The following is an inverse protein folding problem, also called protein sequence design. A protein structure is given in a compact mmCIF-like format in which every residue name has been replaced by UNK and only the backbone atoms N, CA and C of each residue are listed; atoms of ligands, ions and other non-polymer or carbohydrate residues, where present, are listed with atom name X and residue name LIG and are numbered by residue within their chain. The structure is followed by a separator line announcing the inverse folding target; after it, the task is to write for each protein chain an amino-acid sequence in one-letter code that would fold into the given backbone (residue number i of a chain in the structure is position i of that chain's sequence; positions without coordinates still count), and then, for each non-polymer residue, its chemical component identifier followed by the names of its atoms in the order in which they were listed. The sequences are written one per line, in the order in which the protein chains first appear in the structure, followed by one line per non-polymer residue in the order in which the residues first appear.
data_IF_484520365381
#
_entry.id   IF_484520365381
#
_cell.length_a   1.000
_cell.length_b   1.000
_cell.length_c   1.000
_cell.angle_alpha   90.00
_cell.angle_beta   90.00
_cell.angle_gamma   90.00
#
_symmetry.space_group_name_H-M   'P 1'
#
loop_
_entity.id
_entity.type
_entity.pdbx_description
1 polymer ?
#
# COMPACT_ATOMS: atom_id res chain seq x y z
N UNK A 1 -46.55 51.13 -18.76
CA UNK A 1 -47.40 51.50 -17.47
C UNK A 1 -48.21 50.44 -17.34
N UNK A 2 -49.01 50.21 -16.51
CA UNK A 2 -49.98 49.05 -15.96
C UNK A 2 -50.35 47.48 -17.04
N UNK A 3 -50.32 46.38 -16.19
CA UNK A 3 -51.51 45.62 -15.88
C UNK A 3 -52.06 45.19 -15.04
N UNK A 4 -52.24 45.10 -14.29
CA UNK A 4 -53.13 45.05 -12.87
C UNK A 4 -53.38 43.66 -12.47
N UNK A 5 -53.87 44.11 -10.67
CA UNK A 5 -53.95 42.66 -10.02
C UNK A 5 -55.55 42.79 -9.17
N UNK A 6 -56.32 41.86 -9.16
CA UNK A 6 -57.38 42.01 -9.09
C UNK A 6 -57.46 41.73 -7.40
N UNK A 7 -58.69 42.41 -6.69
CA UNK A 7 -58.85 42.05 -5.32
C UNK A 7 -59.88 40.80 -5.35
N UNK A 8 -59.79 40.09 -4.17
CA UNK A 8 -60.50 40.34 -3.26
C UNK A 8 -60.88 40.17 -1.74
N UNK A 9 -61.94 41.12 -1.16
CA UNK A 9 -62.39 41.46 -0.04
C UNK A 9 -62.35 39.92 1.40
N UNK A 10 -62.52 40.22 2.81
CA UNK A 10 -62.35 39.49 3.42
C UNK A 10 -63.07 38.38 4.21
N UNK A 11 -62.61 37.11 4.67
CA UNK A 11 -63.63 36.79 6.11
C UNK A 11 -62.96 36.36 7.01
N UNK A 12 -63.62 36.43 8.63
CA UNK A 12 -63.47 36.62 10.01
C UNK A 12 -62.86 35.79 10.64
N UNK A 13 -62.31 35.60 11.71
CA UNK A 13 -60.92 34.34 12.34
C UNK A 13 -61.88 33.45 13.17
N UNK A 14 -61.89 32.42 13.38
CA UNK A 14 -62.29 31.06 14.22
C UNK A 14 -61.30 31.26 14.86
N UNK A 15 -61.66 30.81 16.49
CA UNK A 15 -60.85 30.62 17.81
C UNK A 15 -60.85 29.41 17.85
N UNK A 16 -59.75 29.09 18.94
CA UNK A 16 -59.54 27.86 19.17
C UNK A 16 -59.94 27.04 19.78
N UNK A 17 -59.78 25.65 19.67
CA UNK A 17 -60.41 24.88 20.25
C UNK A 17 -59.39 23.76 21.27
N UNK A 18 -59.44 23.72 22.16
CA UNK A 18 -58.54 23.00 23.40
C UNK A 18 -59.16 21.37 23.13
N UNK A 19 -58.54 20.24 22.95
CA UNK A 19 -58.87 18.46 22.74
C UNK A 19 -59.15 18.10 24.29
N UNK A 20 -59.94 18.02 25.05
CA UNK A 20 -60.35 16.74 26.02
C UNK A 20 -60.31 15.05 25.44
N UNK A 21 -59.32 14.54 26.25
CA UNK A 21 -59.52 13.17 26.04
C UNK A 21 -60.25 11.92 26.42
N UNK A 22 -60.10 11.40 25.55
CA UNK A 22 -60.82 9.66 25.25
C UNK A 22 -59.93 8.64 25.46
N UNK A 23 -60.27 7.68 26.36
CA UNK A 23 -58.93 6.74 26.34
C UNK A 23 -60.30 5.72 26.48
N UNK A 24 -59.77 4.89 25.11
CA UNK A 24 -59.49 3.12 25.27
C UNK A 24 -59.66 2.35 23.81
N UNK A 25 -58.92 2.17 23.73
CA UNK A 25 -58.67 0.64 22.94
C UNK A 25 -56.78 0.19 23.22
N UNK A 26 -56.86 -0.97 23.64
CA UNK A 26 -55.52 -1.75 23.94
C UNK A 26 -54.19 -1.48 23.90
N UNK A 27 -53.31 -0.80 24.32
CA UNK A 27 -51.84 -0.80 23.81
C UNK A 27 -50.96 -2.43 23.45
N UNK A 28 -50.90 -2.44 22.38
CA UNK A 28 -50.07 -3.14 21.95
C UNK A 28 -48.87 -2.36 22.27
N UNK A 29 -47.58 -3.20 23.07
CA UNK A 29 -46.78 -2.32 23.06
C UNK A 29 -45.31 -1.97 22.13
N UNK A 30 -45.15 -0.59 22.15
CA UNK A 30 -44.01 -0.13 20.90
C UNK A 30 -43.45 -0.79 20.73
N UNK A 31 -42.58 -1.48 19.81
CA UNK A 31 -41.64 -1.69 19.58
C UNK A 31 -40.77 -0.89 19.35
N UNK A 32 -39.59 -0.42 20.55
CA UNK A 32 -38.56 0.80 20.61
C UNK A 32 -37.61 0.26 20.01
N UNK A 33 -37.36 0.33 18.54
CA UNK A 33 -36.23 0.09 17.33
C UNK A 33 -35.37 1.31 17.67
N UNK A 34 -34.31 0.81 18.59
CA UNK A 34 -32.77 1.39 18.54
C UNK A 34 -32.14 0.92 17.71
N UNK A 35 -32.26 0.89 16.40
CA UNK A 35 -31.21 0.57 15.65
C UNK A 35 -30.03 1.06 15.46
N UNK A 36 -29.23 0.15 16.50
CA UNK A 36 -27.60 0.29 15.62
C UNK A 36 -27.24 -0.81 14.92
N UNK A 37 -26.41 -0.01 14.58
CA UNK A 37 -26.13 -0.83 13.05
C UNK A 37 -25.31 -2.11 13.68
N UNK A 38 -25.94 -2.48 13.66
CA UNK A 38 -25.86 -4.50 13.48
C UNK A 38 -24.73 -5.05 12.57
N UNK A 39 -24.02 -5.24 12.86
CA UNK A 39 -22.65 -6.11 11.67
C UNK A 39 -22.49 -7.53 11.91
N UNK A 40 -21.69 -7.94 10.96
CA UNK A 40 -21.14 -9.41 11.56
C UNK A 40 -19.94 -9.09 12.35
N UNK A 41 -19.01 -9.97 13.31
CA UNK A 41 -18.01 -9.40 13.70
C UNK A 41 -16.82 -10.19 13.07
N UNK A 42 -15.91 -8.73 12.96
CA UNK A 42 -15.23 -9.07 11.97
C UNK A 42 -13.10 -8.25 12.24
N UNK A 43 -13.34 -8.69 13.94
CA UNK A 43 -12.42 -7.95 14.36
C UNK A 43 -12.56 -6.33 14.71
N UNK A 44 -13.76 -5.84 14.58
CA UNK A 44 -14.14 -4.52 15.49
C UNK A 44 -12.92 -3.73 16.21
N UNK A 45 -12.51 -2.85 16.58
CA UNK A 45 -10.96 -2.14 17.09
C UNK A 45 -11.60 -0.87 17.53
N UNK A 46 -11.95 -0.60 18.92
CA UNK A 46 -11.40 1.08 19.17
C UNK A 46 -12.68 0.99 20.57
N UNK A 47 -13.23 2.22 21.06
CA UNK A 47 -14.60 2.37 22.04
C UNK A 47 -15.79 2.75 21.67
N UNK A 48 -16.28 2.77 20.71
CA UNK A 48 -17.60 3.49 19.96
C UNK A 48 -18.09 2.21 20.25
N UNK A 49 -19.94 2.12 20.04
CA UNK A 49 -20.56 1.23 20.60
C UNK A 49 -20.98 0.38 19.50
N UNK A 50 -20.19 -1.13 19.44
CA UNK A 50 -20.49 -1.91 18.42
C UNK A 50 -21.36 -2.86 18.51
N UNK A 51 -21.72 -3.21 17.43
CA UNK A 51 -23.16 -4.42 17.64
C UNK A 51 -22.76 -5.67 16.65
N UNK A 52 -22.20 -6.76 17.18
CA UNK A 52 -21.63 -7.38 16.85
C UNK A 52 -22.40 -9.07 16.26
N UNK A 53 -22.51 -9.36 14.78
CA UNK A 53 -23.09 -11.28 14.75
C UNK A 53 -21.73 -12.05 14.97
N UNK A 54 -22.27 -13.11 15.94
CA UNK A 54 -21.07 -13.96 15.97
C UNK A 54 -21.61 -15.01 16.70
N UNK A 55 -20.72 -16.29 15.80
CA UNK A 55 -21.61 -17.45 16.02
C UNK A 55 -23.27 -17.74 16.82
N UNK A 56 -24.33 -17.10 15.83
CA UNK A 56 -25.45 -17.22 16.02
C UNK A 56 -26.32 -16.26 17.16
N UNK A 57 -25.29 -15.18 17.87
CA UNK A 57 -25.49 -14.10 18.82
C UNK A 57 -25.31 -12.98 18.38
N UNK A 58 -25.46 -11.80 18.58
CA UNK A 58 -25.56 -10.62 18.71
C UNK A 58 -24.64 -9.81 20.38
N UNK A 59 -23.73 -9.36 19.58
CA UNK A 59 -22.93 -8.87 21.22
C UNK A 59 -22.88 -7.30 21.23
N UNK A 60 -22.55 -6.87 22.12
CA UNK A 60 -22.16 -5.48 22.40
C UNK A 60 -20.74 -5.74 23.38
N UNK A 61 -19.37 -4.38 23.02
CA UNK A 61 -18.96 -3.89 23.92
C UNK A 61 -19.27 -3.13 24.98
N UNK A 62 -18.59 -3.60 26.01
CA UNK A 62 -18.49 -2.86 27.33
C UNK A 62 -17.94 -1.66 27.43
N UNK A 63 -16.10 -1.88 26.80
CA UNK A 63 -15.37 -0.91 26.72
C UNK A 63 -14.38 -1.10 25.59
N UNK A 64 -13.08 -0.67 25.12
CA UNK A 64 -12.56 -0.36 24.41
C UNK A 64 -12.26 -1.98 24.04
N UNK A 65 -12.70 -2.30 22.54
CA UNK A 65 -12.36 -3.72 22.25
C UNK A 65 -11.20 -3.48 20.97
N UNK A 66 -9.94 -4.44 21.08
CA UNK A 66 -8.94 -4.92 20.41
C UNK A 66 -9.42 -6.06 18.89
N UNK A 67 -8.61 -5.64 17.93
CA UNK A 67 -9.05 -6.53 16.67
C UNK A 67 -9.09 -7.79 16.83
N UNK A 68 -8.46 -8.60 17.72
CA UNK A 68 -8.29 -9.73 18.43
C UNK A 68 -9.08 -10.15 19.48
N UNK A 69 -9.62 -9.46 19.96
CA UNK A 69 -11.21 -9.73 21.25
C UNK A 69 -11.95 -10.03 20.32
N UNK A 70 -11.78 -11.57 20.29
CA UNK A 70 -13.09 -12.50 19.64
C UNK A 70 -14.41 -12.35 21.04
N UNK A 71 -15.42 -12.16 20.09
CA UNK A 71 -16.53 -12.53 20.87
C UNK A 71 -16.68 -13.74 21.88
N UNK A 72 -17.25 -13.84 22.76
CA UNK A 72 -17.31 -15.56 23.96
C UNK A 72 -18.03 -14.90 24.40
N UNK A 73 -18.98 -16.30 24.87
CA UNK A 73 -20.10 -16.46 25.41
C UNK A 73 -19.66 -16.08 27.48
N UNK A 74 -20.87 -15.83 27.98
CA UNK A 74 -20.72 -15.53 29.37
C UNK A 74 -20.00 -16.26 30.32
N UNK A 75 -19.41 -17.20 30.49
CA UNK A 75 -18.55 -17.72 31.24
C UNK A 75 -17.69 -17.11 31.99
N UNK A 76 -17.62 -17.41 33.33
CA UNK A 76 -16.56 -16.49 34.05
C UNK A 76 -14.99 -16.58 33.93
N UNK A 77 -14.51 -17.48 33.26
CA UNK A 77 -13.57 -17.14 31.80
C UNK A 77 -13.31 -16.50 31.12
N UNK A 78 -14.28 -15.54 30.78
CA UNK A 78 -14.48 -14.71 29.67
C UNK A 78 -14.65 -13.49 30.67
N UNK A 79 -14.65 -12.96 32.18
CA UNK A 79 -15.24 -12.26 32.23
C UNK A 79 -14.33 -10.63 31.92
N UNK A 80 -13.05 -10.96 31.69
CA UNK A 80 -12.16 -9.95 30.93
C UNK A 80 -12.08 -9.91 29.31
N UNK A 81 -13.39 -10.39 28.58
CA UNK A 81 -13.67 -10.41 27.57
C UNK A 81 -14.49 -8.74 27.25
N UNK A 82 -13.74 -8.20 26.38
CA UNK A 82 -14.67 -6.76 26.11
C UNK A 82 -15.99 -6.91 25.66
N UNK A 83 -16.62 -8.01 25.39
CA UNK A 83 -17.83 -8.47 24.49
C UNK A 83 -18.96 -8.91 25.59
N UNK A 84 -20.34 -8.27 25.17
CA UNK A 84 -21.07 -8.73 26.15
C UNK A 84 -22.68 -9.18 25.41
N UNK A 85 -22.48 -10.34 25.39
CA UNK A 85 -24.13 -10.73 24.58
C UNK A 85 -25.17 -10.00 25.16
N UNK A 86 -26.03 -10.06 23.83
CA UNK A 86 -27.22 -8.91 24.42
C UNK A 86 -28.26 -10.11 24.02
N UNK A 87 -28.35 -10.60 22.85
CA UNK A 87 -29.45 -11.95 22.29
C UNK A 87 -29.05 -12.48 21.09
N UNK A 88 -29.63 -13.17 21.26
CA UNK A 88 -29.61 -14.58 19.45
C UNK A 88 -29.76 -13.48 17.96
N UNK A 89 -29.33 -13.97 17.34
CA UNK A 89 -29.31 -13.55 16.66
C UNK A 89 -30.37 -14.36 15.17
N UNK A 90 -31.54 -13.55 14.51
CA UNK A 90 -32.20 -13.84 13.65
C UNK A 90 -31.19 -14.28 12.30
N UNK A 91 -32.33 -15.53 11.96
CA UNK A 91 -32.11 -15.93 10.88
C UNK A 91 -31.82 -14.82 9.20
N UNK A 92 -32.52 -13.66 9.59
CA UNK A 92 -32.56 -12.80 8.66
C UNK A 92 -31.29 -12.01 8.66
N UNK A 93 -30.98 -11.51 10.29
CA UNK A 93 -29.62 -10.53 10.31
C UNK A 93 -28.97 -11.30 10.18
N UNK A 94 -28.48 -12.60 10.35
CA UNK A 94 -27.44 -13.75 9.83
C UNK A 94 -27.35 -14.05 8.54
N UNK A 95 -28.40 -14.05 8.01
CA UNK A 95 -28.37 -13.90 5.94
C UNK A 95 -28.09 -12.78 5.56
N UNK A 96 -27.96 -11.49 5.98
CA UNK A 96 -27.84 -10.43 5.53
C UNK A 96 -26.32 -9.90 5.95
N UNK A 97 -26.22 -9.95 7.25
CA UNK A 97 -24.84 -9.05 7.75
C UNK A 97 -23.54 -9.77 7.87
N UNK A 98 -24.03 -11.85 7.76
CA UNK A 98 -22.93 -12.56 7.94
C UNK A 98 -23.16 -13.12 9.58
N UNK A 99 -22.85 -14.39 9.40
CA UNK A 99 -22.65 -15.16 11.03
C UNK A 99 -21.20 -15.59 11.03
N UNK A 100 -19.65 -15.05 11.26
CA UNK A 100 -18.78 -15.87 11.66
C UNK A 100 -18.80 -16.54 13.14
N UNK A 101 -18.02 -17.76 12.68
CA UNK A 101 -18.37 -18.95 13.58
C UNK A 101 -17.15 -19.34 14.36
N UNK A 102 -15.79 -18.78 13.67
CA UNK A 102 -14.73 -18.81 13.81
C UNK A 102 -14.14 -17.52 14.70
N UNK A 103 -13.30 -17.63 15.93
CA UNK A 103 -12.06 -16.55 16.07
C UNK A 103 -11.64 -16.13 15.14
N UNK A 104 -11.26 -16.46 13.75
CA UNK A 104 -10.62 -16.28 13.13
C UNK A 104 -10.84 -15.86 12.64
N UNK A 105 -10.27 -14.13 12.35
CA UNK A 105 -10.56 -12.69 11.27
C UNK A 105 -10.23 -13.10 10.06
N UNK A 106 -11.30 -13.45 9.41
CA UNK A 106 -11.02 -13.63 8.01
C UNK A 106 -10.89 -12.46 7.51
N UNK A 107 -9.96 -11.74 7.40
CA UNK A 107 -8.83 -11.02 7.32
C UNK A 107 -8.95 -10.48 6.27
N UNK A 108 -8.83 -11.51 4.89
CA UNK A 108 -7.98 -12.16 3.94
C UNK A 108 -6.66 -12.14 4.47
N UNK A 109 -6.54 -13.86 4.40
CA UNK A 109 -5.21 -13.69 5.24
C UNK A 109 -3.66 -12.81 4.84
N UNK A 110 -3.53 -11.95 5.95
CA UNK A 110 -1.96 -11.38 5.34
C UNK A 110 -0.91 -12.55 5.03
N UNK A 111 -0.47 -12.45 3.82
CA UNK A 111 0.66 -12.94 2.85
C UNK A 111 1.79 -12.85 3.88
N UNK A 112 1.49 -13.71 4.59
CA UNK A 112 3.01 -14.25 5.15
C UNK A 112 3.97 -14.55 4.66
N UNK A 113 4.94 -13.74 3.88
CA UNK A 113 5.39 -13.97 2.54
C UNK A 113 6.99 -14.45 3.84
N UNK A 114 7.33 -15.18 2.89
CA UNK A 114 8.91 -15.59 3.91
C UNK A 114 9.95 -14.40 3.07
N UNK A 115 11.09 -13.90 3.69
CA UNK A 115 12.38 -12.64 3.27
C UNK A 115 12.57 -13.36 2.24
N UNK A 116 12.90 -12.21 1.27
CA UNK A 116 13.56 -12.76 -0.09
C UNK A 116 15.11 -13.54 0.25
N UNK A 117 15.38 -14.48 -0.24
CA UNK A 117 17.07 -15.14 -0.42
C UNK A 117 17.58 -14.90 -1.19
N UNK A 118 18.78 -14.59 -1.64
CA UNK A 118 19.30 -14.84 -3.39
C UNK A 118 19.93 -16.21 -3.45
N UNK A 119 20.17 -16.67 -2.36
CA UNK A 119 20.67 -18.52 -2.41
C UNK A 119 19.60 -19.20 -2.53
N UNK A 120 18.11 -18.32 -2.59
CA UNK A 120 17.29 -19.96 -2.56
C UNK A 120 15.71 -19.72 -3.83
N UNK A 121 16.27 -20.71 -4.77
CA UNK A 121 15.10 -21.16 -5.61
C UNK A 121 13.42 -20.74 -4.91
N UNK A 122 12.63 -20.22 -6.17
CA UNK A 122 11.37 -20.21 -5.80
C UNK A 122 10.66 -20.06 -7.33
N UNK A 123 9.20 -20.96 -7.10
CA UNK A 123 8.86 -21.58 -8.31
C UNK A 123 7.36 -20.42 -8.72
N UNK A 124 7.41 -20.33 -9.77
CA UNK A 124 6.15 -19.12 -10.69
C UNK A 124 5.71 -19.05 -9.64
N UNK A 125 4.77 -18.09 -9.28
CA UNK A 125 4.03 -17.39 -8.74
C UNK A 125 4.15 -17.42 -6.78
N UNK A 126 5.23 -17.67 -6.80
CA UNK A 126 5.98 -17.86 -4.96
C UNK A 126 5.51 -15.80 -4.67
N UNK A 127 5.44 -15.65 -3.86
CA UNK A 127 5.46 -14.30 -2.91
C UNK A 127 6.94 -14.38 -1.85
N UNK A 128 7.25 -13.25 -2.06
CA UNK A 128 8.15 -12.61 -1.15
C UNK A 128 8.46 -11.82 -0.64
N UNK A 129 9.16 -11.51 1.12
CA UNK A 129 9.37 -10.24 1.39
C UNK A 129 10.37 -9.56 1.13
N UNK A 130 10.45 -8.23 0.66
CA UNK A 130 11.49 -7.98 0.19
C UNK A 130 11.54 -6.15 0.43
N UNK A 131 12.34 -5.59 0.95
CA UNK A 131 12.19 -3.96 1.14
C UNK A 131 10.72 -3.58 1.72
N UNK A 132 10.33 -4.16 2.41
CA UNK A 132 8.97 -3.54 2.91
C UNK A 132 7.86 -3.83 1.68
N UNK A 133 8.05 -4.73 0.67
CA UNK A 133 6.68 -4.62 -0.13
C UNK A 133 7.06 -6.04 -0.59
N UNK A 134 5.85 -6.55 -0.98
CA UNK A 134 5.53 -8.14 -1.42
C UNK A 134 6.23 -8.17 -2.68
N UNK A 135 6.52 -9.56 -3.00
CA UNK A 135 6.76 -9.17 -4.61
C UNK A 135 6.39 -10.65 -4.79
N UNK A 136 5.82 -10.89 -6.11
CA UNK A 136 5.26 -12.01 -6.95
C UNK A 136 6.23 -11.99 -8.37
N UNK A 137 6.70 -13.44 -8.02
CA UNK A 137 7.23 -14.05 -9.25
C UNK A 137 6.69 -14.68 -10.77
N UNK A 138 6.51 -14.29 -12.29
CA UNK A 138 5.68 -15.00 -13.04
C UNK A 138 6.48 -16.36 -13.50
N UNK A 139 7.46 -16.46 -13.13
CA UNK A 139 8.15 -17.71 -14.02
C UNK A 139 9.47 -18.57 -12.57
N UNK A 140 9.28 -19.48 -12.66
CA UNK A 140 10.57 -20.13 -12.16
C UNK A 140 11.90 -19.59 -11.60
N UNK A 141 12.00 -19.38 -10.57
CA UNK A 141 13.38 -18.50 -10.25
C UNK A 141 14.65 -19.74 -9.58
N UNK A 142 15.82 -19.37 -10.08
CA UNK A 142 16.62 -19.98 -9.25
C UNK A 142 17.54 -19.72 -8.81
N UNK A 143 18.39 -19.88 -7.71
CA UNK A 143 19.61 -19.41 -7.18
C UNK A 143 20.22 -17.90 -7.43
N UNK A 144 20.47 -17.21 -6.90
CA UNK A 144 21.73 -16.26 -7.66
C UNK A 144 21.03 -15.75 -9.00
N UNK A 145 19.81 -15.73 -8.74
CA UNK A 145 18.56 -15.25 -10.15
C UNK A 145 18.67 -13.20 -9.75
N UNK A 146 17.68 -13.17 -10.43
CA UNK A 146 17.02 -11.66 -10.16
C UNK A 146 16.70 -11.43 -8.49
N UNK A 147 17.22 -9.72 -7.91
CA UNK A 147 16.63 -9.45 -6.79
C UNK A 147 15.31 -8.93 -6.87
N UNK A 148 14.49 -9.20 -5.93
CA UNK A 148 12.60 -8.42 -6.49
C UNK A 148 13.37 -7.07 -6.61
N UNK A 149 12.82 -6.40 -7.81
CA UNK A 149 12.83 -4.89 -7.80
C UNK A 149 13.67 -4.66 -8.36
N UNK A 150 14.99 -5.41 -8.45
CA UNK A 150 16.50 -4.69 -9.02
C UNK A 150 16.58 -4.88 -10.40
N UNK A 151 17.25 -4.23 -10.85
CA UNK A 151 17.43 -4.09 -12.49
C UNK A 151 18.35 -5.33 -12.71
N UNK A 152 18.71 -5.62 -14.40
CA UNK A 152 19.38 -6.94 -14.41
C UNK A 152 21.07 -6.67 -14.05
N UNK A 153 21.48 -7.87 -13.20
CA UNK A 153 22.62 -8.17 -12.51
C UNK A 153 23.99 -7.92 -13.57
N UNK A 154 23.31 -7.72 -14.65
CA UNK A 154 24.92 -7.96 -16.09
C UNK A 154 24.64 -5.83 -16.56
N UNK A 155 25.70 -5.18 -15.73
CA UNK A 155 26.15 -3.91 -16.46
C UNK A 155 26.80 -4.24 -17.69
N UNK A 156 26.65 -3.39 -18.71
CA UNK A 156 27.15 -3.08 -20.27
C UNK A 156 28.88 -2.42 -19.21
N UNK A 157 29.34 -3.28 -19.42
CA UNK A 157 30.77 -2.31 -19.51
C UNK A 157 31.34 -1.02 -20.63
N UNK A 158 31.58 -0.43 -20.23
CA UNK A 158 32.23 1.00 -20.72
C UNK A 158 33.16 1.19 -20.61
N UNK A 159 34.22 1.95 -21.13
CA UNK A 159 35.55 2.09 -20.85
C UNK A 159 35.74 3.04 -20.30
N UNK A 160 36.40 3.31 -18.79
CA UNK A 160 36.63 4.47 -17.93
C UNK A 160 37.48 5.63 -19.20
N UNK A 161 37.01 6.78 -19.30
CA UNK A 161 37.77 8.03 -19.72
C UNK A 161 38.95 8.04 -19.01
N UNK A 162 40.13 8.01 -19.84
CA UNK A 162 41.15 8.61 -18.63
C UNK A 162 41.34 10.08 -19.10
N UNK A 163 41.73 10.23 -17.74
CA UNK A 163 41.93 11.90 -17.68
C UNK A 163 42.91 12.57 -18.55
N UNK A 164 42.45 13.98 -18.98
CA UNK A 164 43.74 14.65 -19.51
C UNK A 164 43.33 16.05 -19.10
N UNK A 165 44.59 16.88 -19.37
CA UNK A 165 44.41 18.16 -18.63
C UNK A 165 44.37 19.05 -19.77
N UNK A 166 44.11 18.45 -20.99
CA UNK A 166 43.76 19.91 -22.21
C UNK A 166 41.96 19.49 -22.02
N UNK A 167 41.14 18.39 -21.48
CA UNK A 167 39.88 18.16 -21.72
C UNK A 167 39.19 18.95 -20.37
N UNK A 168 38.03 19.76 -21.43
CA UNK A 168 37.52 20.89 -19.98
C UNK A 168 36.51 18.92 -19.75
N UNK A 169 35.80 19.13 -18.41
CA UNK A 169 35.06 18.32 -17.77
C UNK A 169 34.42 19.31 -17.24
N UNK A 170 32.72 19.20 -17.16
CA UNK A 170 31.49 19.69 -16.53
C UNK A 170 30.78 18.44 -15.38
N UNK A 171 29.99 18.89 -14.52
CA UNK A 171 29.57 18.40 -13.23
C UNK A 171 29.25 17.18 -13.98
N UNK A 172 29.38 15.80 -13.16
CA UNK A 172 28.88 14.37 -14.00
C UNK A 172 29.73 13.80 -14.40
N UNK A 173 30.75 14.49 -15.16
CA UNK A 173 31.62 13.86 -15.91
C UNK A 173 32.68 13.16 -15.08
N UNK A 174 33.27 11.73 -15.66
CA UNK A 174 33.62 10.58 -14.73
C UNK A 174 35.04 10.58 -15.89
N UNK A 175 36.21 10.26 -14.51
CA UNK A 175 37.57 9.79 -15.33
C UNK A 175 38.19 8.95 -14.43
N UNK A 176 39.44 8.25 -15.01
CA UNK A 176 40.09 7.57 -14.32
C UNK A 176 41.64 7.97 -14.45
N UNK A 177 42.20 8.21 -13.13
CA UNK A 177 43.99 7.67 -13.11
C UNK A 177 44.60 6.80 -12.51
N UNK A 178 45.10 6.18 -12.36
CA UNK A 178 46.12 4.97 -12.10
C UNK A 178 44.89 4.26 -10.92
N UNK A 179 43.47 4.06 -11.94
CA UNK A 179 42.81 2.84 -11.84
C UNK A 179 41.80 3.35 -10.43
N UNK A 180 41.87 4.77 -10.17
CA UNK A 180 41.04 5.04 -8.85
C UNK A 180 40.28 6.19 -10.08
N UNK A 181 38.43 6.24 -10.37
CA UNK A 181 37.69 6.68 -10.61
C UNK A 181 37.28 8.08 -9.89
N UNK A 182 36.91 9.23 -10.10
CA UNK A 182 36.79 10.58 -9.73
C UNK A 182 35.27 11.11 -10.75
N UNK A 183 34.59 11.99 -10.39
CA UNK A 183 33.38 12.89 -10.47
C UNK A 183 33.52 14.09 -10.36
N UNK A 184 33.88 14.76 -11.81
CA UNK A 184 33.68 16.07 -11.61
C UNK A 184 32.14 16.71 -10.93
N UNK A 185 32.41 17.88 -9.88
CA UNK A 185 31.59 18.49 -9.18
C UNK A 185 31.11 20.07 -10.05
N UNK A 186 31.64 20.51 -10.56
CA UNK A 186 31.20 21.33 -11.69
C UNK A 186 32.56 21.65 -12.74
N UNK A 187 32.70 22.68 -13.49
CA UNK A 187 33.62 23.10 -14.03
C UNK A 187 34.89 22.76 -14.27
N UNK A 188 35.97 22.25 -14.70
CA UNK A 188 37.23 22.16 -14.47
C UNK A 188 37.94 21.96 -15.97
N UNK A 189 39.21 22.11 -15.77
CA UNK A 189 40.11 21.72 -16.94
C UNK A 189 41.89 22.30 -16.18
N UNK A 190 42.10 20.91 -16.73
CA UNK A 190 43.78 20.72 -16.10
C UNK A 190 44.26 20.95 -14.72
N UNK A 191 43.28 20.61 -13.69
CA UNK A 191 43.12 20.11 -12.35
C UNK A 191 43.19 18.48 -12.51
N UNK A 192 44.57 17.85 -12.33
CA UNK A 192 44.95 16.61 -12.18
C UNK A 192 43.93 15.78 -10.78
N UNK A 193 43.31 15.19 -10.68
CA UNK A 193 42.01 14.80 -10.01
C UNK A 193 42.87 13.54 -8.76
N UNK A 194 44.16 13.33 -9.18
CA UNK A 194 44.93 12.46 -8.61
C UNK A 194 45.20 13.19 -7.11
N UNK A 195 45.87 14.50 -7.42
CA UNK A 195 45.93 15.19 -6.39
C UNK A 195 45.15 15.79 -5.55
N UNK A 196 45.02 15.46 -4.17
CA UNK A 196 44.82 15.56 -2.88
C UNK A 196 44.03 16.72 -2.87
N UNK A 197 45.19 17.80 -3.65
CA UNK A 197 44.74 19.39 -3.59
C UNK A 197 43.00 19.77 -4.32
N UNK A 198 42.90 18.69 -5.24
CA UNK A 198 42.05 18.97 -6.45
C UNK A 198 40.67 18.09 -5.98
N UNK A 199 40.78 17.14 -4.90
CA UNK A 199 39.62 16.05 -4.33
C UNK A 199 39.01 17.12 -3.33
N UNK A 200 37.61 16.32 -3.27
CA UNK A 200 36.37 17.23 -2.86
C UNK A 200 35.89 15.66 -2.41
N UNK A 201 36.15 14.54 -1.45
CA UNK A 201 35.47 13.54 -0.65
C UNK A 201 34.36 13.92 -0.19
N UNK A 202 33.83 15.25 0.86
CA UNK A 202 32.73 15.45 0.90
C UNK A 202 31.55 16.07 0.39
N UNK A 203 32.03 16.89 -0.70
CA UNK A 203 31.54 17.88 -1.17
C UNK A 203 31.61 19.29 -0.81
N UNK A 204 32.11 19.65 0.51
CA UNK A 204 31.96 20.57 0.62
C UNK A 204 33.32 21.39 0.53
N UNK A 205 34.27 21.29 -0.29
CA UNK A 205 36.04 22.19 0.37
C UNK A 205 35.54 22.70 -1.11
N UNK A 206 35.04 23.04 -1.94
CA UNK A 206 35.24 23.84 -3.15
C UNK A 206 36.06 23.04 -4.34
N UNK A 207 36.76 22.28 -4.39
CA UNK A 207 37.54 21.46 -5.29
C UNK A 207 36.67 20.70 -6.51
N UNK A 208 37.52 20.58 -7.20
CA UNK A 208 36.49 19.93 -8.67
C UNK A 208 36.42 18.66 -8.02
N UNK A 209 37.10 17.85 -7.81
CA UNK A 209 36.76 16.08 -7.60
C UNK A 209 36.46 15.25 -6.82
N UNK A 210 35.31 14.82 -7.12
CA UNK A 210 34.77 13.73 -6.18
C UNK A 210 35.31 12.36 -6.51
N UNK A 211 36.44 11.88 -5.54
CA UNK A 211 36.60 10.37 -5.29
C UNK A 211 35.77 9.34 -5.51
N UNK A 212 36.06 8.08 -6.14
CA UNK A 212 34.73 7.76 -6.56
C UNK A 212 34.75 5.75 -5.77
N UNK A 213 36.24 6.05 -5.83
CA UNK A 213 36.76 4.35 -5.20
C UNK A 213 37.58 3.71 -6.68
N UNK A 214 38.28 2.32 -6.26
CA UNK A 214 38.88 1.88 -7.48
C UNK A 214 37.53 1.72 -8.20
N UNK A 215 38.61 1.45 -9.71
CA UNK A 215 37.24 0.65 -11.01
C UNK A 215 38.50 -0.38 -11.21
N UNK A 216 37.43 -0.92 -11.35
CA UNK A 216 38.12 -2.19 -12.36
C UNK A 216 38.07 -1.94 -13.54
N UNK A 217 39.37 -1.60 -14.35
CA UNK A 217 39.57 -1.76 -15.58
C UNK A 217 40.17 -3.15 -16.54
N UNK A 218 39.76 -3.19 -17.64
CA UNK A 218 40.59 -4.32 -18.20
C UNK A 218 41.10 -3.98 -19.74
N UNK A 219 42.45 -4.46 -20.05
CA UNK A 219 43.67 -4.20 -21.01
C UNK A 219 42.36 -4.84 -22.48
N UNK A 220 42.62 -4.26 -23.81
CA UNK A 220 42.45 -4.37 -24.67
C UNK A 220 41.88 -6.05 -24.91
N UNK A 221 43.02 -6.43 -24.22
CA UNK A 221 43.55 -8.08 -24.51
C UNK A 221 42.42 -8.66 -23.34
N UNK A 222 42.19 -8.53 -22.29
CA UNK A 222 41.38 -8.80 -21.73
C UNK A 222 39.88 -8.82 -22.31
N UNK A 223 39.55 -7.53 -22.59
CA UNK A 223 38.30 -7.19 -23.21
C UNK A 223 37.95 -8.33 -24.42
N UNK A 224 39.02 -8.51 -25.24
CA UNK A 224 39.02 -9.48 -26.09
C UNK A 224 38.72 -10.61 -25.75
N UNK A 225 39.43 -11.27 -25.10
CA UNK A 225 39.44 -12.53 -24.34
C UNK A 225 38.49 -13.04 -23.64
N UNK A 226 37.65 -11.93 -23.31
CA UNK A 226 36.45 -12.37 -22.35
C UNK A 226 35.58 -13.30 -22.47
N UNK A 227 35.29 -14.21 -21.23
CA UNK A 227 34.68 -15.52 -21.67
C UNK A 227 32.97 -15.04 -21.87
N UNK A 228 32.68 -16.03 -23.04
CA UNK A 228 31.26 -15.91 -23.38
C UNK A 228 30.52 -16.39 -22.07
N UNK A 229 29.22 -15.47 -22.13
CA UNK A 229 27.91 -16.09 -20.93
C UNK A 229 27.65 -17.49 -21.12
N UNK A 230 27.97 -17.95 -19.83
CA UNK A 230 27.57 -19.72 -20.05
C UNK A 230 26.27 -19.36 -18.91
N UNK A 231 25.13 -20.10 -18.84
CA UNK A 231 24.10 -19.29 -17.77
C UNK A 231 24.35 -20.83 -17.01
N UNK A 232 25.40 -21.87 -17.12
CA UNK A 232 25.51 -22.81 -15.93
C UNK A 232 26.83 -22.31 -15.09
N UNK A 233 27.11 -21.10 -15.58
CA UNK A 233 28.40 -20.89 -14.82
C UNK A 233 27.78 -19.95 -13.57
N UNK A 234 28.37 -20.55 -12.14
CA UNK A 234 27.87 -19.27 -10.95
C UNK A 234 29.14 -17.81 -11.17
N UNK A 235 29.05 -16.86 -11.43
CA UNK A 235 29.71 -16.10 -11.36
C UNK A 235 29.99 -14.80 -10.18
N UNK A 236 30.96 -14.59 -10.02
CA UNK A 236 30.95 -13.99 -8.78
C UNK A 236 30.54 -12.12 -9.17
N UNK A 237 30.64 -11.51 -7.93
CA UNK A 237 30.46 -9.93 -8.26
C UNK A 237 32.36 -9.45 -9.05
N UNK A 238 31.63 -8.17 -10.19
CA UNK A 238 32.79 -8.08 -10.40
C UNK A 238 33.22 -9.14 -11.96
N UNK A 239 32.46 -9.56 -12.19
CA UNK A 239 33.41 -10.84 -13.58
C UNK A 239 33.04 -10.47 -14.27
N UNK A 240 33.83 -9.99 -15.45
CA UNK A 240 34.01 -9.44 -16.79
C UNK A 240 33.33 -11.07 -17.88
N UNK A 241 32.05 -10.77 -18.54
CA UNK A 241 31.95 -11.98 -19.59
C UNK A 241 31.41 -10.90 -21.40
N UNK A 242 31.46 -11.80 -21.96
CA UNK A 242 31.06 -11.51 -23.48
C UNK A 242 29.34 -11.66 -23.68
N UNK A 243 28.71 -11.28 -24.21
CA UNK A 243 27.57 -11.64 -24.61
C UNK A 243 26.71 -10.80 -25.88
N UNK A 244 26.49 -11.41 -26.83
CA UNK A 244 26.22 -10.81 -28.18
C UNK A 244 26.95 -10.04 -28.81
N UNK A 245 28.50 -9.89 -28.85
CA UNK A 245 29.53 -9.43 -28.69
C UNK A 245 30.05 -8.14 -28.15
N UNK A 246 29.24 -7.86 -27.28
CA UNK A 246 29.49 -7.00 -25.88
C UNK A 246 30.06 -7.10 -25.01
N UNK A 247 30.68 -6.58 -24.35
CA UNK A 247 31.29 -7.09 -22.71
C UNK A 247 30.32 -6.35 -21.43
N UNK A 248 30.49 -7.30 -20.47
CA UNK A 248 29.61 -6.94 -19.49
C UNK A 248 30.16 -7.53 -18.41
N UNK A 249 30.41 -6.70 -16.42
CA UNK A 249 30.42 -7.17 -15.47
C UNK A 249 29.71 -7.10 -14.83
N UNK A 250 29.51 -8.61 -13.99
CA UNK A 250 28.38 -8.72 -13.00
C UNK A 250 28.37 -7.44 -11.79
N UNK A 251 27.41 -7.28 -11.28
CA UNK A 251 27.63 -6.24 -10.25
C UNK A 251 26.90 -6.94 -9.15
N UNK A 252 26.79 -7.98 -8.89
CA UNK A 252 26.44 -9.37 -7.88
C UNK A 252 26.65 -10.77 -8.34
N UNK A 253 26.75 -11.64 -7.66
CA UNK A 253 26.90 -13.02 -7.16
C UNK A 253 25.77 -13.13 -8.80
N UNK A 254 26.02 -14.11 -9.57
CA UNK A 254 24.95 -14.40 -10.43
C UNK A 254 25.10 -15.75 -11.30
N UNK A 255 23.63 -16.54 -11.90
CA UNK A 255 23.54 -17.69 -12.21
C UNK A 255 22.26 -17.15 -13.15
N UNK A 256 22.29 -18.40 -14.40
CA UNK A 256 21.04 -18.14 -15.28
C UNK A 256 20.76 -17.30 -16.06
N UNK A 257 21.10 -15.88 -15.26
CA UNK A 257 20.65 -14.54 -15.88
C UNK A 257 21.35 -14.00 -16.99
N UNK A 258 20.83 -14.03 -17.79
CA UNK A 258 21.95 -13.04 -19.18
C UNK A 258 21.47 -11.49 -19.06
N UNK A 259 22.36 -10.12 -19.63
CA UNK A 259 22.71 -9.12 -20.48
C UNK A 259 21.20 -8.83 -20.76
N UNK A 260 20.20 -10.17 -21.25
CA UNK A 260 19.21 -9.39 -21.98
C UNK A 260 17.96 -9.70 -21.18
N UNK A 261 17.84 -10.55 -19.93
CA UNK A 261 16.61 -10.93 -19.29
C UNK A 261 15.94 -9.73 -18.82
N UNK A 262 14.95 -10.15 -18.32
CA UNK A 262 14.18 -8.86 -17.99
C UNK A 262 13.82 -9.45 -16.48
N UNK A 263 13.64 -8.46 -15.20
CA UNK A 263 13.48 -9.20 -13.83
C UNK A 263 12.22 -9.91 -13.95
N UNK A 264 11.76 -10.88 -13.79
CA UNK A 264 10.27 -11.36 -13.44
C UNK A 264 9.70 -10.80 -12.23
N UNK A 265 10.32 -10.57 -11.17
CA UNK A 265 9.56 -9.77 -9.79
C UNK A 265 8.82 -8.82 -10.11
N UNK A 266 7.23 -8.79 -9.83
CA UNK A 266 6.93 -7.69 -9.85
C UNK A 266 6.37 -7.07 -8.10
N UNK A 267 6.01 -6.10 -7.98
CA UNK A 267 5.66 -5.87 -6.88
C UNK A 267 4.23 -6.63 -6.60
N UNK A 268 3.76 -6.99 -5.54
CA UNK A 268 2.43 -7.73 -5.17
C UNK A 268 1.31 -6.77 -4.05
N UNK A 269 0.53 -6.79 -4.74
CA UNK A 269 -0.40 -6.14 -3.61
C UNK A 269 -1.78 -6.90 -3.28
N UNK A 270 -1.83 -7.77 -2.31
CA UNK A 270 -2.61 -8.60 -1.84
C UNK A 270 -4.23 -7.98 -1.64
N UNK A 271 -5.08 -8.19 -2.19
CA UNK A 271 -6.60 -8.07 -2.16
C UNK A 271 -7.49 -8.44 -1.50
N UNK A 272 -6.83 -9.69 -1.45
CA UNK A 272 -7.95 -10.68 -0.60
C UNK A 272 -8.40 -9.88 0.77
N UNK A 273 -9.69 -10.72 0.45
CA UNK A 273 -10.71 -9.81 2.12
C UNK A 273 -10.43 -8.44 1.79
N UNK A 274 -9.98 -7.38 0.61
CA UNK A 274 -10.70 -6.05 0.76
C UNK A 274 -11.92 -5.93 0.50
N UNK A 275 -12.87 -7.00 -0.50
CA UNK A 275 -13.79 -6.49 -0.79
C UNK A 275 -14.82 -6.69 0.29
N UNK A 276 -14.32 -7.97 0.98
CA UNK A 276 -15.11 -7.99 2.74
C UNK A 276 -15.39 -7.14 3.48
N UNK A 277 -14.42 -6.43 3.46
CA UNK A 277 -13.63 -5.28 4.47
C UNK A 277 -14.54 -4.02 4.03
N UNK A 278 -14.73 -3.52 2.48
CA UNK A 278 -15.16 -2.42 1.75
C UNK A 278 -16.84 -2.44 2.09
N UNK A 279 -17.07 -4.16 1.45
CA UNK A 279 -18.89 -4.36 1.03
C UNK A 279 -18.58 -4.09 -0.24
N UNK A 280 -20.26 -4.30 -0.91
CA UNK A 280 -20.33 -4.42 -2.09
C UNK A 280 -21.30 -3.41 -2.34
N UNK A 281 -20.98 -2.36 -3.02
CA UNK A 281 -21.65 -0.75 -3.64
C UNK A 281 -23.18 -1.22 -3.77
N UNK A 282 -23.82 -0.54 -2.95
CA UNK A 282 -25.32 -0.60 -3.49
C UNK A 282 -25.92 0.19 -4.10
N UNK A 283 -25.15 1.40 -4.62
CA UNK A 283 -25.62 2.67 -5.40
C UNK A 283 -25.02 2.74 -6.59
N UNK A 284 -25.34 2.99 -7.82
CA UNK A 284 -25.11 3.30 -8.88
C UNK A 284 -24.36 4.74 -8.50
N UNK A 285 -23.56 5.05 -9.63
CA UNK A 285 -22.94 6.76 -9.75
C UNK A 285 -23.91 7.20 -10.45
N UNK A 286 -24.58 8.41 -9.99
CA UNK A 286 -25.24 8.66 -11.33
C UNK A 286 -24.49 9.51 -11.86
N UNK A 287 -25.72 10.50 -13.04
CA UNK A 287 -24.77 10.81 -14.45
C UNK A 287 -24.51 12.48 -13.83
N UNK A 288 -25.18 12.77 -12.70
CA UNK A 288 -24.47 14.18 -12.12
C UNK A 288 -24.18 13.64 -10.59
N UNK A 289 -23.30 13.73 -9.85
CA UNK A 289 -22.94 13.78 -8.64
C UNK A 289 -21.98 14.25 -8.14
N UNK A 290 -22.44 14.82 -6.96
CA UNK A 290 -21.65 15.73 -5.69
C UNK A 290 -20.89 14.59 -4.86
N UNK A 291 -20.22 14.41 -4.90
CA UNK A 291 -19.17 13.33 -4.14
C UNK A 291 -17.22 13.91 -3.33
N UNK A 292 -17.97 14.35 -2.47
CA UNK A 292 -16.55 15.46 -1.69
C UNK A 292 -15.48 14.21 -1.66
N UNK A 293 -14.72 14.91 -1.30
CA UNK A 293 -13.25 14.25 -0.96
C UNK A 293 -13.49 14.06 0.81
N UNK A 294 -12.60 12.74 1.01
CA UNK A 294 -12.46 12.44 2.22
C UNK A 294 -10.82 11.94 2.47
N UNK A 295 -9.94 12.87 3.25
CA UNK A 295 -8.79 12.48 3.52
C UNK A 295 -8.85 11.21 4.77
N UNK A 296 -8.68 10.29 3.76
CA UNK A 296 -8.43 8.75 4.26
C UNK A 296 -7.32 8.40 5.47
N UNK A 297 -6.68 9.74 5.42
CA UNK A 297 -5.43 8.97 6.21
C UNK A 297 -5.15 9.42 7.55
N UNK A 298 -6.46 10.33 7.40
CA UNK A 298 -6.73 10.97 9.35
C UNK A 298 -7.34 9.97 9.67
N UNK A 299 -6.30 9.78 11.38
CA UNK A 299 -6.92 9.51 12.60
C UNK A 299 -8.81 9.59 12.62
N UNK A 300 -9.17 10.26 12.29
CA UNK A 300 -10.44 10.55 12.57
C UNK A 300 -11.20 11.06 11.07
N UNK A 301 -11.64 9.82 10.71
CA UNK A 301 -12.87 10.48 9.44
C UNK A 301 -14.34 9.92 9.78
N UNK A 302 -15.34 11.11 9.54
CA UNK A 302 -16.70 10.53 9.47
C UNK A 302 -17.29 9.31 9.24
N UNK A 303 -18.10 8.84 9.91
CA UNK A 303 -18.51 7.20 9.69
C UNK A 303 -19.83 7.67 8.11
N UNK A 304 -18.94 7.03 7.10
CA UNK A 304 -19.50 7.70 5.64
C UNK A 304 -20.68 6.38 5.67
N UNK A 305 -20.45 4.92 6.23
CA UNK A 305 -21.82 4.40 6.59
C UNK A 305 -22.81 4.71 6.80
N UNK A 306 -22.52 5.39 8.23
CA UNK A 306 -23.80 6.08 9.04
C UNK A 306 -24.04 7.41 8.28
N UNK A 307 -23.52 7.71 7.61
CA UNK A 307 -24.09 9.37 6.74
C UNK A 307 -25.22 8.74 5.51
N UNK A 308 -24.53 7.24 4.93
CA UNK A 308 -25.25 6.64 3.91
C UNK A 308 -26.75 6.44 4.53
N UNK A 309 -26.39 5.95 5.94
CA UNK A 309 -27.90 5.06 6.03
C UNK A 309 -28.98 6.28 6.76
N UNK A 310 -28.45 7.08 7.24
CA UNK A 310 -29.24 7.90 8.29
C UNK A 310 -29.48 9.53 7.53
N UNK A 311 -28.78 9.82 6.33
CA UNK A 311 -28.67 11.20 5.68
C UNK A 311 -28.72 11.15 4.03
N UNK A 312 -28.56 9.56 3.43
CA UNK A 312 -28.81 9.39 2.28
C UNK A 312 -27.45 9.90 1.44
N UNK A 313 -26.49 10.18 1.90
CA UNK A 313 -25.38 10.72 2.08
C UNK A 313 -24.14 9.92 1.07
N UNK A 314 -23.90 9.24 0.26
CA UNK A 314 -23.56 8.45 -0.11
C UNK A 314 -22.41 7.64 -1.22
N UNK A 315 -22.13 8.90 -1.78
CA UNK A 315 -20.76 9.23 -2.99
C UNK A 315 -20.00 10.17 -2.00
N UNK A 316 -18.66 9.29 -2.14
CA UNK A 316 -17.12 10.61 -1.66
C UNK A 316 -16.53 9.49 -2.22
N UNK A 317 -14.82 10.39 -2.53
CA UNK A 317 -13.85 10.41 -3.26
C UNK A 317 -12.93 9.80 -2.28
N UNK A 318 -12.49 8.49 -1.58
CA UNK A 318 -11.82 8.65 -0.84
C UNK A 318 -10.05 8.59 -1.40
N UNK A 319 -9.26 9.49 -0.42
CA UNK A 319 -7.99 10.32 -0.86
C UNK A 319 -6.81 10.03 0.45
N UNK A 320 -5.85 10.35 -0.06
CA UNK A 320 -5.33 9.99 -1.23
C UNK A 320 -4.40 8.30 -1.54
N UNK A 321 -4.86 7.50 -2.61
CA UNK A 321 -3.67 6.68 -2.94
C UNK A 321 -2.87 6.89 -3.59
N UNK A 322 -1.04 6.82 -2.86
CA UNK A 322 -0.02 7.19 -3.84
C UNK A 322 0.49 6.05 -3.81
N UNK A 323 1.92 6.23 -3.53
CA UNK A 323 3.47 5.04 -4.31
C UNK A 323 3.38 5.32 -2.87
N UNK A 324 3.85 4.27 -2.17
CA UNK A 324 5.42 4.15 -0.75
C UNK A 324 6.00 5.63 -0.59
N UNK A 325 7.04 5.47 -1.70
CA UNK A 325 8.08 6.08 -1.96
C UNK A 325 8.31 6.42 -3.00
N UNK A 326 9.51 7.45 -3.33
CA UNK A 326 9.95 8.07 -4.95
C UNK A 326 10.40 6.13 -5.61
N UNK A 327 10.83 5.61 -5.18
CA UNK A 327 11.60 4.09 -5.47
C UNK A 327 10.85 3.03 -5.25
N UNK A 328 9.81 2.88 -4.71
CA UNK A 328 8.85 1.66 -4.59
C UNK A 328 7.53 1.90 -4.52
N UNK A 329 7.42 1.04 -6.17
CA UNK A 329 5.73 1.08 -6.66
C UNK A 329 4.88 0.25 -6.29
N UNK A 330 5.04 0.70 -4.54
CA UNK A 330 3.65 -0.32 -3.73
C UNK A 330 2.33 1.35 -3.35
N UNK A 331 1.58 0.45 -3.69
CA UNK A 331 0.24 1.34 -3.91
C UNK A 331 -0.20 1.37 -1.98
N UNK A 332 -0.60 2.45 -1.64
CA UNK A 332 -0.80 2.85 -0.54
C UNK A 332 -1.60 3.92 0.33
N UNK A 333 -2.38 4.09 1.40
CA UNK A 333 -3.28 5.57 1.62
C UNK A 333 -1.68 6.32 2.32
N UNK A 334 -1.48 7.24 1.36
CA UNK A 334 -0.60 8.60 2.00
C UNK A 334 0.66 8.53 2.19
N UNK A 335 1.50 7.63 1.75
CA UNK A 335 2.54 6.44 1.73
C UNK A 335 2.59 5.74 3.77
N UNK A 336 1.55 5.91 4.09
CA UNK A 336 1.43 5.42 5.61
C UNK A 336 0.75 3.94 5.89
N UNK A 337 -0.17 3.70 5.37
CA UNK A 337 -0.94 2.94 5.55
C UNK A 337 -0.92 1.88 3.68
N UNK A 338 -0.89 0.34 4.01
CA UNK A 338 -1.19 -0.34 3.26
C UNK A 338 -2.42 -0.76 3.26
N UNK A 339 -2.85 -1.10 1.58
CA UNK A 339 -4.23 -1.01 0.81
C UNK A 339 -5.23 -2.59 2.12
N UNK A 340 -4.44 -3.20 2.01
CA UNK A 340 -4.72 -4.89 2.74
C UNK A 340 -5.64 -4.63 3.89
N UNK A 341 -5.02 -3.85 4.90
CA UNK A 341 -5.69 -3.99 6.31
C UNK A 341 -5.51 -2.97 7.18
N UNK A 342 -6.44 -1.76 6.58
CA UNK A 342 -6.28 -0.23 6.88
C UNK A 342 -7.56 -0.40 7.99
N UNK A 343 -7.63 0.20 9.02
CA UNK A 343 -8.86 0.50 10.23
C UNK A 343 -9.68 1.30 9.76
N UNK A 344 -9.60 2.07 8.49
CA UNK A 344 -10.82 3.24 8.58
C UNK A 344 -11.42 2.40 7.33
N UNK A 345 -11.28 1.07 6.78
CA UNK A 345 -11.92 0.15 5.70
C UNK A 345 -13.92 -0.12 6.77
N UNK A 346 -13.80 0.11 8.16
CA UNK A 346 -14.92 -0.19 8.77
C UNK A 346 -15.71 0.86 8.30
N UNK A 347 -15.69 2.03 8.37
CA UNK A 347 -16.21 3.36 8.19
C UNK A 347 -16.76 3.78 6.91
N UNK A 348 -16.08 2.94 5.96
CA UNK A 348 -16.69 3.12 4.67
C UNK A 348 -18.14 1.82 3.84
N UNK A 349 -17.70 0.74 5.37
CA UNK A 349 -18.15 -0.70 4.40
C UNK A 349 -19.55 -0.14 4.31
N UNK A 350 -20.04 -1.18 2.67
CA UNK A 350 -21.21 -0.59 2.48
C UNK A 350 -22.31 -1.62 2.58
#
# INVERSE_FOLDING_TARGET
GAVTPVDPTPETPETPVTPTPDNNEPSTPADSSNDYSLQAWSGQEGSEIYHVIFNGNVYQNAWWVGSEDCPRGTSVENSNNPWRLVRTATAAEMSQYGNPTTCEIDNGGVIIADGFQASKAYSANSIVDYNDAHYKTSVDQDAWSFVPGGDNPWKKYEPAKAWSASTVYVKGDRVVVDGQAYEALFWTQSDNPALVANQNATGSNSRPWKPLGKTQSYSNEELNNAPQFNPETLYASDTLIRFNGENYISQSKVQKVSPSDSNPWRVFVDWTGTKERVGTPKKAWPKHVYAPYVDFTLNTIPDLAALAKNHNVNHFTLAFVVSKDANTCLTTWGTAYGMQNYAQYSKIKA
#
